data_IF_994519301336
#
_entry.id   IF_994519301336
#
_cell.length_a   1.000
_cell.length_b   1.000
_cell.length_c   1.000
_cell.angle_alpha   90.00
_cell.angle_beta   90.00
_cell.angle_gamma   90.00
#
_symmetry.space_group_name_H-M   'P 1'
#
loop_
_entity.id
_entity.type
_entity.pdbx_description
1 polymer ?
#
# COMPACT_ATOMS: atom_id res chain seq x y z
N UNK A 1 4.05 16.87 9.49
CA UNK A 1 2.91 15.71 8.99
C UNK A 1 3.12 14.76 9.46
N UNK A 2 1.78 14.01 10.10
CA UNK A 2 1.75 12.62 10.25
C UNK A 2 1.19 11.52 9.61
N UNK A 3 1.00 10.42 9.75
CA UNK A 3 1.18 9.49 8.34
C UNK A 3 -0.83 9.49 7.72
N UNK A 4 -1.41 9.83 8.94
CA UNK A 4 -2.91 10.79 8.45
C UNK A 4 -3.17 11.47 7.27
N UNK A 5 -1.76 12.85 7.52
CA UNK A 5 -1.94 13.90 6.19
C UNK A 5 -0.88 13.22 5.00
N UNK A 6 -0.31 12.63 5.81
CA UNK A 6 0.36 11.94 4.33
C UNK A 6 -0.49 11.06 2.88
N UNK A 7 -1.24 10.63 3.41
CA UNK A 7 -2.54 9.92 2.86
C UNK A 7 -3.23 11.11 2.07
N UNK A 8 -3.30 12.00 2.12
CA UNK A 8 -4.22 13.23 1.35
C UNK A 8 -3.14 13.80 0.48
N UNK A 9 -1.73 13.90 0.47
CA UNK A 9 -0.56 14.67 0.09
C UNK A 9 -0.19 13.79 -0.66
N UNK A 10 0.82 12.50 -0.23
CA UNK A 10 1.43 11.60 -1.01
C UNK A 10 1.28 11.31 -2.63
N UNK A 11 2.68 11.41 -3.17
CA UNK A 11 2.30 10.57 -4.59
C UNK A 11 3.64 9.64 -5.09
N UNK A 12 3.20 9.21 -6.47
CA UNK A 12 4.07 8.54 -6.77
C UNK A 12 5.03 9.60 -7.62
N UNK A 13 5.93 9.00 -7.03
CA UNK A 13 7.42 10.20 -7.37
C UNK A 13 8.71 9.24 -8.17
N UNK A 14 8.58 10.10 -9.47
CA UNK A 14 9.59 8.79 -10.68
C UNK A 14 11.19 9.85 -11.20
N UNK A 15 11.10 10.95 -10.50
CA UNK A 15 12.55 11.77 -10.52
C UNK A 15 12.99 11.98 -9.83
N UNK A 16 14.45 11.34 -9.23
CA UNK A 16 15.10 11.42 -7.78
C UNK A 16 15.95 12.15 -7.98
N UNK A 17 16.81 13.32 -6.85
CA UNK A 17 17.63 13.70 -6.39
C UNK A 17 18.99 12.47 -6.72
N UNK A 18 20.17 11.82 -6.85
CA UNK A 18 20.90 11.13 -6.57
C UNK A 18 22.07 11.50 -5.41
N UNK A 19 20.96 12.53 -4.50
CA UNK A 19 21.95 12.21 -3.17
C UNK A 19 21.75 11.55 -2.15
N UNK A 20 22.59 11.22 -1.06
CA UNK A 20 22.26 10.37 -0.05
C UNK A 20 21.08 11.23 0.96
N UNK A 21 19.92 10.19 1.75
CA UNK A 21 19.48 10.66 2.43
C UNK A 21 19.91 10.71 3.88
N UNK A 22 19.46 11.38 4.43
CA UNK A 22 20.36 11.33 6.11
C UNK A 22 20.30 9.89 6.39
N UNK A 23 21.15 9.58 7.20
CA UNK A 23 21.55 8.12 8.18
C UNK A 23 20.31 7.90 9.04
N UNK A 24 20.20 8.98 9.76
CA UNK A 24 18.69 8.93 10.71
C UNK A 24 17.75 8.65 10.26
N UNK A 25 17.62 9.26 9.51
CA UNK A 25 16.04 8.56 8.35
C UNK A 25 15.86 7.30 8.38
N UNK A 26 17.06 6.99 7.44
CA UNK A 26 17.58 4.81 6.97
C UNK A 26 16.90 4.62 8.41
N UNK A 27 17.76 4.85 9.85
CA UNK A 27 17.50 4.19 10.65
C UNK A 27 15.84 4.00 11.16
N UNK A 28 16.03 5.78 11.35
CA UNK A 28 13.90 5.62 11.61
C UNK A 28 13.70 4.76 10.73
N UNK A 29 13.59 4.69 9.46
CA UNK A 29 12.72 3.75 8.51
C UNK A 29 12.60 2.40 9.22
N UNK A 30 13.78 1.25 9.66
CA UNK A 30 14.37 0.16 10.06
C UNK A 30 13.70 0.19 11.64
N UNK A 31 13.43 1.03 12.70
CA UNK A 31 12.75 1.05 13.73
C UNK A 31 11.27 1.27 13.96
N UNK A 32 11.08 2.36 12.38
CA UNK A 32 9.19 2.12 12.45
C UNK A 32 9.30 0.49 11.63
N UNK A 33 9.58 0.45 10.62
CA UNK A 33 9.18 -1.40 10.20
C UNK A 33 9.17 -2.37 11.06
N UNK A 34 10.03 -2.25 12.45
CA UNK A 34 9.93 -3.39 13.71
C UNK A 34 8.38 -3.04 14.32
N UNK A 35 8.08 -1.43 14.35
CA UNK A 35 6.97 -1.35 14.96
C UNK A 35 5.88 -1.71 14.16
N UNK A 36 5.39 -1.60 12.69
CA UNK A 36 4.08 -2.15 12.00
C UNK A 36 3.46 -3.70 12.55
N UNK A 37 2.91 -3.42 12.95
CA UNK A 37 1.65 -4.98 13.02
C UNK A 37 1.32 -5.03 11.97
N UNK A 38 1.41 -6.30 10.99
CA UNK A 38 0.93 -6.61 9.53
C UNK A 38 -0.62 -6.62 9.52
N UNK A 39 -1.00 -7.39 9.22
CA UNK A 39 -2.63 -7.68 8.46
C UNK A 39 -2.39 -8.97 9.16
N UNK A 40 -1.21 -9.73 8.96
CA UNK A 40 -1.23 -11.29 9.38
C UNK A 40 0.12 -10.90 10.33
N UNK A 41 0.11 -11.39 11.56
CA UNK A 41 1.38 -11.13 12.40
C UNK A 41 2.01 -12.76 12.29
N UNK A 42 1.51 -13.95 12.01
CA UNK A 42 2.11 -14.96 11.59
C UNK A 42 2.70 -15.25 10.38
N UNK A 43 2.76 -13.98 9.66
CA UNK A 43 3.95 -13.81 8.44
C UNK A 43 5.00 -13.46 8.59
N UNK A 44 6.14 -14.21 8.82
CA UNK A 44 7.72 -13.26 8.53
C UNK A 44 8.14 -12.42 7.90
N UNK A 45 8.20 -11.22 7.63
CA UNK A 45 9.18 -9.98 6.61
C UNK A 45 10.43 -9.99 7.14
N UNK A 46 11.29 -9.40 6.08
CA UNK A 46 12.44 -8.71 6.00
C UNK A 46 12.68 -7.57 5.25
N UNK A 47 12.58 -6.24 5.27
CA UNK A 47 12.83 -5.40 4.02
C UNK A 47 14.99 -5.08 4.46
N UNK A 48 15.33 -4.70 2.75
CA UNK A 48 16.20 -4.22 2.80
C UNK A 48 16.52 -3.52 1.91
N UNK A 49 17.19 -2.30 2.75
CA UNK A 49 17.52 -0.52 1.88
C UNK A 49 18.41 -0.70 1.04
N UNK A 50 18.65 -0.74 -0.42
CA UNK A 50 20.37 -0.73 -1.30
C UNK A 50 20.04 0.45 -1.48
N UNK A 51 21.21 1.27 -1.10
CA UNK A 51 21.77 1.97 -1.78
C UNK A 51 22.14 2.20 -3.04
N UNK A 52 21.70 3.28 -4.11
CA UNK A 52 22.27 2.97 -5.18
C UNK A 52 22.83 5.15 -5.65
N UNK A 53 23.16 5.77 -4.62
CA UNK A 53 23.50 6.63 -4.84
C UNK A 53 24.52 7.49 -5.58
N UNK A 54 25.76 6.24 -5.93
CA UNK A 54 26.82 6.18 -6.85
C UNK A 54 25.70 5.13 -7.91
N UNK A 55 24.56 5.08 -8.26
CA UNK A 55 24.74 5.22 -9.67
C UNK A 55 24.63 3.31 -10.23
N UNK A 56 25.79 2.88 -9.47
CA UNK A 56 26.40 1.73 -9.84
C UNK A 56 25.66 0.66 -9.79
N UNK A 57 23.92 0.36 -9.25
CA UNK A 57 22.97 -0.87 -8.99
C UNK A 57 22.01 -0.68 -10.09
N UNK A 58 23.11 -1.98 -11.36
CA UNK A 58 22.06 -1.98 -12.35
C UNK A 58 21.05 -2.80 -12.02
N UNK A 59 20.51 -2.94 -11.23
CA UNK A 59 19.45 -3.91 -10.93
C UNK A 59 17.89 -3.32 -11.62
N UNK A 60 18.05 -2.05 -12.11
CA UNK A 60 17.27 -1.41 -12.37
C UNK A 60 16.53 -0.82 -13.90
N UNK A 61 16.70 -1.40 -14.41
CA UNK A 61 17.23 -0.54 -16.04
C UNK A 61 15.92 -1.10 -16.76
N UNK A 62 14.75 -1.61 -16.44
CA UNK A 62 13.28 -2.00 -16.92
C UNK A 62 12.04 -1.23 -16.97
N UNK A 63 12.22 -0.12 -16.29
CA UNK A 63 11.09 0.60 -16.14
C UNK A 63 11.31 2.20 -15.82
N UNK A 64 12.59 2.45 -16.47
CA UNK A 64 12.64 4.23 -16.22
C UNK A 64 12.93 4.80 -14.59
N UNK A 65 12.99 4.17 -13.87
CA UNK A 65 12.90 5.05 -12.58
C UNK A 65 13.79 4.47 -11.40
N UNK A 66 15.20 5.70 -11.97
CA UNK A 66 16.31 5.70 -11.15
C UNK A 66 16.16 6.76 -9.65
N UNK A 67 16.20 5.69 -8.48
CA UNK A 67 16.33 6.75 -7.33
C UNK A 67 17.46 6.27 -6.51
N UNK A 68 17.79 7.20 -5.91
CA UNK A 68 19.16 7.34 -4.50
C UNK A 68 19.09 5.93 -3.93
N UNK A 69 17.50 5.81 -3.64
CA UNK A 69 17.64 4.57 -2.81
C UNK A 69 16.27 3.53 -3.28
N UNK A 70 16.28 2.43 -2.87
CA UNK A 70 15.40 0.92 -2.96
C UNK A 70 15.24 0.55 -1.74
N UNK A 71 13.55 0.40 -1.61
CA UNK A 71 13.49 -0.65 -0.52
C UNK A 71 13.13 -2.00 -1.21
N UNK A 72 13.13 -2.90 -0.66
CA UNK A 72 13.42 -4.66 -1.04
C UNK A 72 12.19 -5.56 -0.01
N UNK A 73 11.60 -5.40 -0.38
CA UNK A 73 10.35 -6.64 0.72
C UNK A 73 10.70 -8.04 0.28
N UNK A 74 10.69 -8.43 1.26
CA UNK A 74 10.63 -10.04 1.47
C UNK A 74 9.40 -10.76 2.40
N UNK A 75 9.07 -11.91 2.06
CA UNK A 75 8.25 -12.36 2.90
C UNK A 75 8.24 -14.13 2.76
N UNK A 76 7.70 -14.76 3.50
CA UNK A 76 7.34 -16.37 3.42
C UNK A 76 6.35 -16.19 2.39
N UNK A 77 6.25 -17.46 1.88
CA UNK A 77 4.92 -17.88 0.90
C UNK A 77 4.18 -18.77 1.82
N UNK A 78 3.12 -17.53 2.26
CA UNK A 78 1.39 -17.92 3.06
C UNK A 78 0.41 -17.34 2.08
N UNK A 79 -0.31 -17.99 2.68
CA UNK A 79 -2.26 -16.94 2.16
C UNK A 79 -1.86 -15.43 2.77
N UNK A 80 -2.35 -14.70 1.81
CA UNK A 80 -2.54 -13.41 2.02
C UNK A 80 -0.64 -12.62 2.00
N UNK A 81 0.12 -13.33 2.05
CA UNK A 81 1.68 -12.66 1.76
C UNK A 81 1.47 -11.42 0.98
N UNK A 82 1.41 -11.42 0.06
CA UNK A 82 1.13 -10.01 -0.63
C UNK A 82 0.36 -8.68 -0.34
N UNK A 83 -0.61 -9.28 0.15
CA UNK A 83 -1.58 -8.08 1.17
C UNK A 83 -0.91 -7.57 1.94
N UNK A 84 -0.42 -8.38 3.31
CA UNK A 84 0.41 -8.18 4.42
C UNK A 84 1.44 -7.26 3.55
N UNK A 85 1.88 -7.87 2.75
CA UNK A 85 3.17 -7.02 2.26
C UNK A 85 2.90 -5.55 1.38
N UNK A 86 1.54 -4.98 0.91
CA UNK A 86 0.96 -4.15 0.36
C UNK A 86 0.96 -3.12 1.70
N UNK A 87 0.42 -3.94 2.75
CA UNK A 87 -0.22 -3.19 4.18
C UNK A 87 1.41 -2.38 4.66
N UNK A 88 2.20 -3.04 5.06
CA UNK A 88 3.13 -2.59 5.39
C UNK A 88 4.17 -1.93 4.97
N UNK A 89 4.08 -2.04 3.50
CA UNK A 89 5.04 -1.36 2.31
C UNK A 89 4.33 0.37 2.59
N UNK A 90 3.30 0.22 2.31
CA UNK A 90 2.54 1.76 2.47
C UNK A 90 2.80 2.32 3.30
N UNK A 91 2.98 2.12 4.59
CA UNK A 91 3.12 2.62 6.35
C UNK A 91 4.17 3.05 6.01
N UNK A 92 5.13 2.31 5.29
CA UNK A 92 6.43 2.61 5.21
C UNK A 92 6.90 3.58 3.88
N UNK A 93 5.75 3.66 2.68
CA UNK A 93 5.76 4.65 2.05
C UNK A 93 5.13 6.09 2.64
N UNK A 94 3.91 6.21 3.47
CA UNK A 94 3.52 6.90 4.04
C UNK A 94 4.61 7.89 5.64
N UNK A 95 5.11 7.04 6.30
CA UNK A 95 6.21 7.16 7.00
C UNK A 95 7.51 8.44 5.97
N UNK A 96 8.23 7.53 4.96
CA UNK A 96 8.94 8.72 4.05
C UNK A 96 8.70 9.96 3.97
N UNK A 97 7.23 10.01 3.29
CA UNK A 97 6.93 10.64 2.96
C UNK A 97 6.63 12.12 4.07
N UNK A 98 5.93 11.72 5.38
CA UNK A 98 6.19 12.34 6.35
C UNK A 98 8.09 12.82 6.84
N UNK A 99 8.62 12.33 6.38
CA UNK A 99 10.53 12.80 6.16
C UNK A 99 10.77 13.72 4.88
N UNK A 100 9.65 14.34 4.06
CA UNK A 100 10.34 15.19 3.13
C UNK A 100 10.92 14.57 1.83
N UNK A 101 10.60 13.11 1.75
CA UNK A 101 11.07 12.01 0.78
C UNK A 101 9.74 11.79 0.05
N UNK A 102 9.79 11.25 -1.45
CA UNK A 102 8.97 11.12 -2.13
C UNK A 102 9.26 9.74 -2.34
N UNK A 103 8.31 8.15 -2.76
CA UNK A 103 8.21 6.96 -3.41
C UNK A 103 7.72 6.59 -4.67
N UNK A 104 8.06 5.69 -4.54
CA UNK A 104 7.71 4.75 -6.12
C UNK A 104 7.19 3.04 -6.01
N UNK A 105 6.54 2.59 -6.19
CA UNK A 105 6.13 1.03 -6.00
C UNK A 105 6.62 0.76 -7.46
N UNK A 106 7.47 -0.32 -7.51
CA UNK A 106 8.59 -0.73 -8.44
C UNK A 106 7.32 -2.33 -9.03
N UNK A 107 6.80 -2.03 -9.43
CA UNK A 107 6.35 -3.90 -9.91
C UNK A 107 6.73 -4.63 -10.52
N UNK A 108 7.53 -4.31 -11.45
CA UNK A 108 8.17 -5.42 -12.49
C UNK A 108 9.56 -5.22 -12.64
N UNK A 109 9.96 -5.06 -11.65
CA UNK A 109 11.44 -4.61 -11.26
C UNK A 109 11.37 -6.40 -10.40
N UNK A 110 12.53 -7.00 -10.99
CA UNK A 110 13.25 -7.80 -10.39
C UNK A 110 14.67 -8.03 -9.27
N UNK A 111 14.84 -8.32 -7.95
CA UNK A 111 15.81 -8.23 -7.91
C UNK A 111 16.99 -9.42 -8.66
N UNK A 112 18.46 -8.68 -8.39
CA UNK A 112 19.28 -9.89 -9.16
C UNK A 112 19.04 -11.45 -8.71
N UNK A 113 19.36 -12.21 -9.54
CA UNK A 113 19.92 -13.56 -9.54
C UNK A 113 21.05 -13.64 -7.83
N UNK A 114 20.40 -14.71 -7.35
CA UNK A 114 20.99 -14.87 -6.26
C UNK A 114 20.18 -13.95 -4.91
N UNK A 115 19.61 -12.57 -5.31
CA UNK A 115 19.38 -11.73 -3.83
C UNK A 115 17.55 -11.89 -3.83
N UNK A 116 17.09 -12.95 -5.11
CA UNK A 116 15.37 -13.25 -4.66
C UNK A 116 14.75 -13.70 -3.97
N UNK A 117 15.77 -14.42 -2.78
CA UNK A 117 15.70 -15.17 -1.50
C UNK A 117 16.53 -14.42 -0.86
N UNK A 118 15.77 -14.60 0.80
CA UNK A 118 16.64 -14.58 1.90
C UNK A 118 16.09 -15.38 3.05
N UNK A 119 17.12 -16.33 2.81
CA UNK A 119 16.45 -17.93 3.83
C UNK A 119 15.29 -18.57 3.05
N UNK A 120 14.29 -18.22 3.64
CA UNK A 120 13.07 -19.13 3.12
C UNK A 120 11.98 -17.99 2.75
N UNK A 121 12.58 -16.65 2.76
CA UNK A 121 11.66 -15.57 2.34
C UNK A 121 12.22 -15.12 0.98
N UNK A 122 10.63 -14.88 0.51
CA UNK A 122 10.76 -14.73 -1.01
C UNK A 122 10.48 -13.40 -1.20
N UNK A 123 11.42 -12.75 -2.85
CA UNK A 123 11.25 -11.17 -2.34
C UNK A 123 9.30 -10.79 -3.34
N UNK A 124 8.79 -9.95 -2.36
CA UNK A 124 7.54 -9.66 -2.88
C UNK A 124 7.51 -8.15 -3.69
N UNK A 125 7.67 -7.21 -3.52
CA UNK A 125 7.96 -5.54 -4.34
C UNK A 125 9.03 -5.15 -3.95
N UNK A 126 9.54 -4.25 -4.86
CA UNK A 126 10.03 -3.38 -4.42
C UNK A 126 9.91 -1.70 -4.74
N UNK A 127 10.26 -0.86 -3.45
CA UNK A 127 9.83 0.60 -3.78
C UNK A 127 10.96 1.56 -4.18
N UNK A 128 11.41 2.39 -4.92
CA UNK A 128 11.93 3.34 -5.38
C UNK A 128 11.80 4.60 -4.34
N UNK A 129 13.11 5.28 -2.96
CA UNK A 129 12.83 6.18 -2.60
C UNK A 129 13.72 7.51 -2.02
N UNK A 130 13.79 8.40 -2.34
CA UNK A 130 14.50 9.58 -2.06
C UNK A 130 14.24 10.78 -2.24
N UNK A 131 15.07 11.93 -2.04
CA UNK A 131 14.53 13.12 -2.23
C UNK A 131 13.81 13.41 -3.90
N UNK A 132 12.62 13.94 -3.88
CA UNK A 132 12.15 14.62 -5.54
C UNK A 132 12.73 15.62 -6.48
N UNK A 133 13.27 15.59 -7.05
CA UNK A 133 13.69 16.73 -8.20
C UNK A 133 12.60 17.79 -8.23
N UNK A 134 11.00 17.57 -8.11
CA UNK A 134 9.87 18.51 -8.11
C UNK A 134 9.36 17.75 -6.94
N UNK A 135 8.32 18.57 -6.60
CA UNK A 135 7.30 18.32 -5.71
C UNK A 135 7.22 16.63 -5.40
N UNK A 136 6.98 16.43 -3.71
CA UNK A 136 6.90 14.84 -3.44
C UNK A 136 5.64 14.56 -3.01
N UNK A 137 4.86 15.88 -3.45
CA UNK A 137 3.34 16.42 -2.52
C UNK A 137 2.27 16.46 -3.80
N UNK A 138 1.00 16.42 -3.45
CA UNK A 138 -0.37 16.87 -4.70
C UNK A 138 -1.14 16.81 -3.57
N UNK A 139 -2.39 18.01 -3.95
CA UNK A 139 -3.49 17.94 -3.17
C UNK A 139 -4.57 16.62 -3.16
N UNK A 140 -5.09 16.35 -2.34
CA UNK A 140 -6.31 15.34 -2.51
C UNK A 140 -6.59 15.20 -4.06
N UNK A 141 -7.48 16.41 -4.24
CA UNK A 141 -8.46 16.59 -5.29
C UNK A 141 -6.99 16.64 -7.13
N UNK A 142 -5.54 16.90 -6.64
CA UNK A 142 -5.36 16.29 -8.28
C UNK A 142 -4.80 14.87 -8.25
N UNK A 143 -5.44 13.79 -7.32
CA UNK A 143 -5.20 12.66 -7.39
C UNK A 143 -6.26 12.25 -8.53
N UNK A 144 -5.77 11.37 -9.69
CA UNK A 144 -6.49 10.25 -10.47
C UNK A 144 -7.11 9.35 -9.63
N UNK A 145 -8.01 9.57 -9.03
CA UNK A 145 -8.97 8.64 -8.62
C UNK A 145 -10.61 8.72 -9.11
N UNK A 146 -11.39 7.50 -8.80
CA UNK A 146 -12.27 6.85 -9.11
C UNK A 146 -13.51 7.62 -8.30
N UNK A 147 -14.63 8.48 -8.20
CA UNK A 147 -15.24 8.89 -6.85
C UNK A 147 -16.29 7.87 -6.55
N UNK A 148 -16.13 8.25 -5.10
CA UNK A 148 -16.90 7.62 -3.86
C UNK A 148 -18.07 7.13 -4.59
N UNK A 149 -18.81 7.78 -5.27
CA UNK A 149 -20.27 7.32 -6.04
C UNK A 149 -20.15 5.97 -7.01
N UNK A 150 -18.53 5.81 -7.78
CA UNK A 150 -18.01 4.60 -8.36
C UNK A 150 -17.95 3.40 -7.97
N UNK A 151 -17.15 3.84 -6.62
CA UNK A 151 -16.57 2.64 -6.09
C UNK A 151 -17.62 2.47 -4.65
N UNK A 152 -18.52 2.62 -3.98
CA UNK A 152 -19.53 2.18 -2.85
C UNK A 152 -20.88 2.24 -3.32
N UNK A 153 -21.49 1.63 -3.02
CA UNK A 153 -23.27 1.05 -2.63
C UNK A 153 -23.09 1.42 -1.43
N UNK A 154 -23.46 2.39 -0.78
CA UNK A 154 -24.44 3.20 0.29
C UNK A 154 -25.68 1.97 0.64
N UNK A 155 -25.51 0.91 1.79
CA UNK A 155 -27.22 0.40 2.05
C UNK A 155 -27.74 1.26 3.47
N UNK A 156 -26.79 1.97 3.91
CA UNK A 156 -27.38 3.28 4.84
C UNK A 156 -26.61 4.37 4.56
N UNK A 157 -26.92 5.12 5.45
CA UNK A 157 -26.08 6.60 5.55
C UNK A 157 -24.89 6.92 5.80
N UNK A 158 -23.77 7.20 5.40
CA UNK A 158 -22.67 6.56 6.28
C UNK A 158 -22.25 8.06 7.10
N UNK A 159 -22.22 7.72 8.02
CA UNK A 159 -21.11 8.74 9.14
C UNK A 159 -20.45 9.32 8.76
N UNK A 160 -19.95 10.01 9.03
CA UNK A 160 -18.90 11.03 9.14
C UNK A 160 -17.12 10.66 9.09
N UNK A 161 -17.24 10.02 10.18
CA UNK A 161 -16.08 9.20 9.91
C UNK A 161 -16.31 7.93 9.06
N UNK A 162 -17.07 7.51 8.67
CA UNK A 162 -16.80 6.34 7.85
C UNK A 162 -16.73 7.16 6.31
N UNK A 163 -17.20 8.14 6.11
CA UNK A 163 -16.40 9.47 4.68
C UNK A 163 -15.12 9.25 5.14
N UNK A 164 -14.67 9.48 5.86
CA UNK A 164 -13.40 9.46 6.06
C UNK A 164 -12.62 8.36 5.64
N UNK A 165 -12.71 7.14 6.32
CA UNK A 165 -12.16 6.25 6.10
C UNK A 165 -12.32 6.08 4.61
N UNK A 166 -13.31 5.83 3.90
CA UNK A 166 -13.60 5.79 2.58
C UNK A 166 -13.07 6.70 1.25
N UNK A 167 -12.43 7.87 1.96
CA UNK A 167 -11.93 8.94 1.48
C UNK A 167 -10.03 8.70 1.20
N UNK A 168 -9.97 7.99 2.43
CA UNK A 168 -8.42 7.30 2.52
C UNK A 168 -8.27 5.99 1.61
N UNK A 169 -8.71 5.30 2.07
CA UNK A 169 -9.65 3.74 1.00
C UNK A 169 -9.53 4.88 -0.63
N UNK A 170 -9.88 5.60 -1.00
CA UNK A 170 -10.38 5.66 -2.23
C UNK A 170 -8.90 6.50 -2.98
N UNK A 171 -8.46 6.85 -2.09
CA UNK A 171 -6.66 7.42 -2.68
C UNK A 171 -5.63 6.62 -2.62
N UNK A 172 -5.50 5.90 -1.75
CA UNK A 172 -4.78 4.46 -2.06
C UNK A 172 -4.40 4.34 -3.32
N UNK A 173 -2.32 4.11 -3.17
CA UNK A 173 -2.13 3.65 -4.84
C UNK A 173 -2.26 2.58 -5.17
N UNK A 174 -2.54 1.93 -6.24
CA UNK A 174 -2.36 0.81 -7.06
C UNK A 174 -1.85 1.06 -8.53
N UNK A 175 -1.51 -0.38 -8.60
CA UNK A 175 -0.90 -0.82 -10.06
C UNK A 175 -1.59 -0.54 -11.04
N UNK A 176 -0.59 0.33 -12.14
CA UNK A 176 -1.58 0.83 -13.42
C UNK A 176 -2.67 1.69 -13.36
N UNK A 177 -2.71 2.39 -11.56
CA UNK A 177 -3.88 3.11 -11.05
C UNK A 177 -5.31 2.34 -11.00
N UNK A 178 -5.13 0.95 -11.33
CA UNK A 178 -6.22 0.02 -11.19
C UNK A 178 -7.65 -0.20 -10.71
N UNK A 179 -7.29 0.60 -9.38
CA UNK A 179 -8.49 0.69 -8.49
C UNK A 179 -9.05 -0.47 -7.83
N UNK A 180 -9.04 -1.56 -8.12
CA UNK A 180 -9.76 -2.94 -8.19
C UNK A 180 -11.07 -3.03 -7.10
N UNK A 181 -10.76 -2.27 -5.83
CA UNK A 181 -11.50 -1.87 -4.87
C UNK A 181 -13.02 -1.76 -5.44
N UNK A 182 -14.39 -2.22 -4.73
CA UNK A 182 -15.67 -1.86 -4.77
C UNK A 182 -15.90 -2.25 -3.21
N UNK A 183 -16.54 -1.06 -2.61
CA UNK A 183 -17.19 -1.07 -1.29
C UNK A 183 -18.41 -0.97 -0.90
N UNK A 184 -19.20 -1.83 -0.29
CA UNK A 184 -20.69 -2.45 0.17
C UNK A 184 -20.65 -1.64 1.43
N UNK A 185 -21.26 -0.75 1.94
CA UNK A 185 -21.17 0.14 3.10
C UNK A 185 -22.43 0.18 3.72
N UNK A 186 -22.06 -0.05 5.13
CA UNK A 186 -22.97 -0.30 6.31
C UNK A 186 -22.89 1.19 7.57
N UNK A 187 -23.34 1.04 8.68
CA UNK A 187 -23.81 2.08 9.26
C UNK A 187 -22.07 1.99 10.12
N UNK A 188 -21.97 0.35 10.47
CA UNK A 188 -20.81 -0.16 11.21
C UNK A 188 -19.78 -0.47 10.61
N UNK A 189 -20.15 -1.01 9.19
CA UNK A 189 -18.81 -2.09 8.63
C UNK A 189 -18.78 -1.70 7.14
N UNK A 190 -17.52 -1.73 6.21
CA UNK A 190 -17.30 -1.86 4.77
C UNK A 190 -16.68 -3.69 4.19
N UNK A 191 -17.80 -3.69 3.62
CA UNK A 191 -17.23 -5.18 2.73
C UNK A 191 -16.93 -4.72 1.66
N UNK A 192 -15.13 -5.25 1.49
CA UNK A 192 -14.53 -5.36 0.67
C UNK A 192 -14.72 -5.99 -0.93
N UNK A 193 -15.06 -5.59 -1.65
CA UNK A 193 -14.49 -6.49 -3.04
C UNK A 193 -13.97 -6.06 -4.11
N UNK A 194 -13.28 -7.45 -4.32
CA UNK A 194 -12.32 -7.01 -6.25
C UNK A 194 -13.58 -6.84 -7.26
N UNK A 195 -13.57 -5.91 -8.30
CA UNK A 195 -13.80 -6.00 -9.09
C UNK A 195 -12.89 -7.38 -10.24
N UNK A 196 -13.88 -7.95 -10.81
CA UNK A 196 -13.37 -8.86 -11.83
C UNK A 196 -12.84 -8.76 -13.05
N UNK A 197 -11.71 -8.80 -13.16
CA UNK A 197 -11.00 -8.62 -14.31
C UNK A 197 -10.50 -9.80 -15.52
N UNK A 198 -11.05 -9.19 -16.80
CA UNK A 198 -10.65 -10.64 -17.90
C UNK A 198 -9.19 -10.60 -17.98
N UNK A 199 -8.13 -10.03 -17.10
CA UNK A 199 -7.04 -9.38 -17.87
C UNK A 199 -5.80 -10.21 -17.07
N UNK A 200 -5.10 -11.14 -17.58
CA UNK A 200 -4.35 -11.63 -16.31
C UNK A 200 -2.71 -11.14 -15.93
N UNK A 201 -2.63 -9.89 -16.35
CA UNK A 201 -1.82 -9.17 -16.01
C UNK A 201 -1.89 -8.18 -14.96
N UNK A 202 -3.54 -7.77 -14.52
CA UNK A 202 -3.57 -6.94 -13.58
C UNK A 202 -3.40 -7.50 -12.10
N UNK A 203 -4.03 -9.14 -12.45
CA UNK A 203 -3.90 -10.06 -11.12
C UNK A 203 -3.09 -10.00 -9.94
N UNK A 204 -2.07 -9.92 -10.75
CA UNK A 204 -0.49 -10.27 -10.15
C UNK A 204 -0.44 -9.96 -8.96
N UNK A 205 -1.41 -8.59 -9.06
CA UNK A 205 -0.69 -7.33 -7.49
C UNK A 205 -1.90 -6.46 -6.78
N UNK A 206 -2.89 -7.54 -7.44
CA UNK A 206 -3.96 -7.60 -6.49
C UNK A 206 -4.19 -7.14 -5.42
N UNK A 207 -3.91 -8.23 -4.40
CA UNK A 207 -3.64 -8.61 -3.51
C UNK A 207 -3.02 -7.41 -2.74
N UNK A 208 -1.84 -7.18 -3.09
CA UNK A 208 -1.01 -5.94 -2.80
C UNK A 208 -1.40 -4.57 -2.71
N UNK A 209 -2.16 -4.45 -3.78
CA UNK A 209 -3.17 -3.29 -4.05
C UNK A 209 -4.48 -2.68 -2.74
N UNK A 210 -4.45 -4.13 -2.64
CA UNK A 210 -5.90 -4.50 -1.29
C UNK A 210 -4.88 -4.14 -0.01
N UNK A 211 -3.99 -5.00 0.16
CA UNK A 211 -2.99 -4.28 1.24
C UNK A 211 -2.62 -2.55 1.12
N UNK A 212 -2.24 -2.15 0.37
CA UNK A 212 -1.83 -0.82 0.56
C UNK A 212 -3.33 0.40 0.44
N UNK A 213 -4.52 -0.75 0.60
CA UNK A 213 -6.20 0.52 0.22
C UNK A 213 -6.07 0.20 1.99
N UNK A 214 -6.18 -1.32 2.47
CA UNK A 214 -5.98 -1.35 3.50
C UNK A 214 -5.12 -0.66 4.98
N UNK A 215 -4.18 -0.73 4.51
CA UNK A 215 -3.03 0.52 5.26
C UNK A 215 -3.44 2.00 5.40
N UNK A 216 -4.21 2.38 4.18
CA UNK A 216 -4.81 3.79 4.10
C UNK A 216 -6.48 3.59 5.31
N UNK A 217 -6.82 2.93 5.13
CA UNK A 217 -8.38 2.75 6.26
C UNK A 217 -7.43 3.07 7.67
N UNK A 218 -6.62 1.75 7.77
CA UNK A 218 -6.15 1.52 8.94
C UNK A 218 -5.60 2.60 9.58
N UNK A 219 -4.84 3.15 8.95
CA UNK A 219 -4.26 4.65 9.37
C UNK A 219 -5.30 5.59 10.19
N UNK A 220 -6.36 5.82 9.04
CA UNK A 220 -7.57 6.76 9.51
C UNK A 220 -8.33 6.29 10.57
N UNK A 221 -8.73 4.93 10.82
CA UNK A 221 -9.06 4.44 11.84
C UNK A 221 -8.48 4.58 12.96
N UNK A 222 -6.84 4.71 13.27
CA UNK A 222 -6.21 5.17 14.18
C UNK A 222 -6.20 6.50 14.65
N UNK A 223 -6.41 7.51 13.69
CA UNK A 223 -6.14 8.74 14.05
C UNK A 223 -7.29 8.92 14.49
N UNK A 224 -8.42 8.31 14.11
CA UNK A 224 -9.79 8.65 14.69
C UNK A 224 -10.01 8.00 15.79
N UNK A 225 -9.00 7.16 16.18
CA UNK A 225 -9.52 6.37 17.86
C UNK A 225 -10.84 5.32 17.35
N UNK A 226 -10.62 5.03 16.42
CA UNK A 226 -12.12 3.67 16.00
C UNK A 226 -11.37 2.34 15.69
N UNK A 227 -11.84 1.60 16.82
CA UNK A 227 -11.23 -0.05 16.70
C UNK A 227 -12.19 -1.27 15.63
N UNK A 228 -11.02 -1.10 15.07
CA UNK A 228 -11.76 -1.36 13.15
C UNK A 228 -10.95 -3.00 13.70
N UNK A 229 -11.63 -4.06 13.21
CA UNK A 229 -11.20 -5.07 12.75
C UNK A 229 -11.30 -5.52 11.20
N UNK A 230 -10.44 -6.07 10.56
CA UNK A 230 -10.54 -6.44 9.26
C UNK A 230 -10.72 -7.86 9.34
N UNK A 231 -11.61 -8.49 9.00
CA UNK A 231 -11.94 -10.00 9.31
C UNK A 231 -12.57 -10.59 7.65
N UNK A 232 -12.38 -11.88 7.37
CA UNK A 232 -13.05 -12.49 6.14
C UNK A 232 -14.29 -12.93 6.63
N UNK A 233 -15.20 -12.42 6.51
CA UNK A 233 -17.06 -13.52 6.72
C UNK A 233 -17.03 -14.56 6.34
N UNK A 234 -17.48 -15.87 6.52
CA UNK A 234 -17.60 -16.78 5.90
C UNK A 234 -18.90 -16.97 5.13
N UNK A 235 -19.97 -16.26 5.90
CA UNK A 235 -21.14 -16.39 5.24
C UNK A 235 -21.34 -15.36 3.91
N UNK A 236 -20.60 -14.33 3.93
CA UNK A 236 -20.23 -13.96 2.29
C UNK A 236 -19.32 -14.79 1.61
N UNK A 237 -17.86 -15.24 2.00
CA UNK A 237 -16.63 -15.19 1.29
C UNK A 237 -17.71 -16.76 0.37
N UNK A 238 -18.45 -17.33 0.99
CA UNK A 238 -19.18 -18.76 -0.12
C UNK A 238 -20.13 -18.26 -0.87
N UNK A 239 -20.24 -16.93 -1.22
CA UNK A 239 -21.55 -16.32 -2.03
C UNK A 239 -20.71 -16.27 -3.46
N UNK A 240 -21.49 -16.61 -4.61
CA UNK A 240 -20.63 -16.29 -5.50
C UNK A 240 -21.49 -14.73 -6.44
N UNK A 241 -20.25 -13.84 -6.54
CA UNK A 241 -20.33 -12.53 -6.94
C UNK A 241 -20.59 -12.74 -8.59
N UNK A 242 -21.27 -12.20 -9.82
CA UNK A 242 -21.09 -12.40 -10.89
C UNK A 242 -19.95 -11.39 -11.23
N UNK A 243 -19.63 -10.35 -10.80
CA UNK A 243 -18.96 -9.09 -11.28
C UNK A 243 -17.33 -8.67 -10.15
N UNK A 244 -17.72 -9.59 -9.01
CA UNK A 244 -16.43 -8.93 -8.10
C UNK A 244 -16.69 -10.54 -7.37
N UNK A 245 -15.37 -10.16 -6.68
CA UNK A 245 -15.51 -11.03 -5.51
C UNK A 245 -15.05 -10.38 -4.12
N UNK A 246 -15.57 -11.10 -3.44
CA UNK A 246 -15.60 -10.79 -1.82
C UNK A 246 -14.04 -10.98 -1.32
N UNK A 247 -13.17 -9.83 -0.83
CA UNK A 247 -11.66 -9.57 0.12
C UNK A 247 -12.21 -9.51 1.45
N UNK A 248 -12.04 -8.83 2.26
CA UNK A 248 -12.27 -8.55 3.35
C UNK A 248 -13.49 -7.91 4.06
N UNK A 249 -13.77 -7.72 5.12
CA UNK A 249 -14.76 -6.60 5.62
C UNK A 249 -14.09 -5.82 7.12
N UNK A 250 -14.10 -4.60 6.89
CA UNK A 250 -13.81 -3.70 7.73
C UNK A 250 -15.15 -3.82 8.60
N UNK A 251 -14.90 -3.65 10.04
CA UNK A 251 -15.85 -4.16 11.10
C UNK A 251 -15.27 -3.27 12.10
N UNK A 252 -16.08 -1.94 12.54
CA UNK A 252 -16.36 -1.19 13.44
C UNK A 252 -16.53 -2.18 15.13
N UNK A 253 -15.84 -2.17 15.77
CA UNK A 253 -15.96 -2.57 17.38
C UNK A 253 -16.45 -1.33 17.83
N UNK A 254 -18.16 -1.57 18.57
CA UNK A 254 -18.74 -1.13 19.21
C UNK A 254 -19.35 -1.26 20.52
#
# INVERSE_FOLDING_TARGET
>A
MNLYEAIFLRKSVRSYEMEPVNGEILQQLREFYGQIEGLNPGIHTEISIIDNTKGKNRMMHFLGVKAPYYLAFYSEEKDLAQMNAGYIMEQLSLFLCTKGLGTCFLGVVKPKIGTQRRGNLKFVIMMAFGKSKGSYTRKAAEARRMDLKELCVYKEVPRQWMKQLLEAARLAPSSLNSQPWRFVVYDNRIHVFAKKHNMNHLGRYEELNFGIMFSHLMVVAEELWLDVDLIRLEDISHKNFPNNQYVLSAILRT
#
